data_IF_790016332175
#
_entry.id   IF_790016332175
#
_cell.length_a   1.000
_cell.length_b   1.000
_cell.length_c   1.000
_cell.angle_alpha   90.00
_cell.angle_beta   90.00
_cell.angle_gamma   90.00
#
_symmetry.space_group_name_H-M   'P 1'
#
loop_
_entity.id
_entity.type
_entity.pdbx_description
1 polymer ?
#
# COMPACT_ATOMS: atom_id res chain seq x y z
N UNK A 1 53.72 41.00 34.62
CA UNK A 1 53.38 40.70 35.59
C UNK A 1 51.33 40.06 35.09
N UNK A 2 50.68 39.08 35.63
CA UNK A 2 49.60 39.18 35.96
C UNK A 2 48.33 39.47 34.55
N UNK A 3 47.47 38.90 33.83
CA UNK A 3 46.81 37.78 34.56
C UNK A 3 45.54 37.61 33.64
N UNK A 4 44.70 36.77 33.75
CA UNK A 4 43.45 36.55 32.95
C UNK A 4 43.01 36.41 31.59
N UNK A 5 42.82 35.07 31.56
CA UNK A 5 41.09 34.53 30.65
C UNK A 5 40.17 34.69 31.26
N UNK A 6 38.76 34.04 30.37
CA UNK A 6 38.17 34.54 29.22
C UNK A 6 37.00 35.13 28.99
N UNK A 7 36.41 35.95 28.51
CA UNK A 7 34.72 35.33 28.41
C UNK A 7 34.14 35.95 26.96
N UNK A 8 33.36 34.98 26.08
CA UNK A 8 31.89 35.61 25.64
C UNK A 8 31.96 36.44 24.59
N UNK A 9 31.89 35.24 22.89
CA UNK A 9 30.93 35.28 22.42
C UNK A 9 29.84 36.83 21.41
N UNK A 10 29.93 36.84 19.99
CA UNK A 10 29.23 36.65 19.73
C UNK A 10 29.45 36.95 18.00
N UNK A 11 28.23 36.40 17.12
CA UNK A 11 28.00 36.49 16.10
C UNK A 11 28.35 35.68 14.95
N UNK A 12 28.32 34.83 14.17
CA UNK A 12 28.05 34.46 13.23
C UNK A 12 26.64 33.73 12.41
N UNK A 13 25.87 34.75 12.09
CA UNK A 13 25.06 34.08 10.92
C UNK A 13 24.79 32.61 10.06
N UNK A 14 24.34 32.11 10.17
CA UNK A 14 22.32 31.91 9.43
C UNK A 14 22.35 31.50 8.00
N UNK A 15 22.68 30.10 8.22
CA UNK A 15 21.98 29.20 6.96
C UNK A 15 22.00 27.64 7.57
N UNK A 16 21.12 27.29 8.25
CA UNK A 16 20.69 25.89 8.39
C UNK A 16 19.56 25.61 7.51
N UNK A 17 19.50 25.10 6.20
CA UNK A 17 18.46 24.90 5.84
C UNK A 17 17.77 24.01 6.73
N UNK A 18 16.57 23.98 6.63
CA UNK A 18 15.20 23.64 7.52
C UNK A 18 15.26 22.29 6.71
N UNK A 19 15.85 21.02 7.10
CA UNK A 19 16.24 19.93 6.60
C UNK A 19 14.56 19.32 6.52
N UNK A 20 13.65 19.20 5.49
CA UNK A 20 12.27 18.91 5.32
C UNK A 20 11.27 18.07 6.45
N UNK A 21 10.31 18.00 7.06
CA UNK A 21 9.57 17.39 7.61
C UNK A 21 9.37 15.94 6.48
N UNK A 22 10.61 15.24 7.18
CA UNK A 22 10.23 13.78 6.26
C UNK A 22 9.50 12.91 7.31
N UNK A 23 8.42 12.68 6.62
CA UNK A 23 7.16 11.97 7.55
C UNK A 23 8.15 10.76 7.82
N UNK A 24 8.00 10.13 8.84
CA UNK A 24 8.31 8.69 9.32
C UNK A 24 7.61 7.70 8.74
N UNK A 25 7.83 7.60 7.75
CA UNK A 25 6.77 6.52 7.12
C UNK A 25 7.23 4.90 7.75
N UNK A 26 6.85 4.95 8.92
CA UNK A 26 7.02 3.86 9.99
C UNK A 26 7.38 2.80 8.78
N UNK A 27 7.91 1.92 9.00
CA UNK A 27 8.91 1.08 7.60
C UNK A 27 7.84 0.15 6.96
N UNK A 28 7.00 -0.06 6.01
CA UNK A 28 6.64 -0.48 5.76
C UNK A 28 7.25 -1.96 5.27
N UNK A 29 7.22 -3.11 5.49
CA UNK A 29 7.89 -4.05 5.82
C UNK A 29 7.24 -4.40 3.83
N UNK A 30 8.15 -4.20 3.26
CA UNK A 30 7.90 -4.51 1.78
C UNK A 30 7.43 -5.76 1.08
N UNK A 31 7.93 -7.15 2.20
CA UNK A 31 7.04 -8.36 2.27
C UNK A 31 5.97 -8.58 2.45
N UNK A 32 4.92 -7.56 3.09
CA UNK A 32 3.57 -7.82 3.27
C UNK A 32 2.33 -7.07 3.10
N UNK A 33 3.03 -6.04 1.05
CA UNK A 33 1.89 -5.37 0.75
C UNK A 33 1.23 -6.53 -0.65
N UNK A 34 0.11 -5.79 -0.65
CA UNK A 34 -0.60 -6.55 -1.31
C UNK A 34 -1.19 -5.54 -2.67
N UNK A 35 -0.52 -5.58 -3.95
CA UNK A 35 -0.51 -4.43 -4.94
C UNK A 35 -1.96 -5.43 -5.77
N UNK A 36 -2.88 -4.21 -6.04
CA UNK A 36 -4.31 -4.52 -6.79
C UNK A 36 -3.47 -3.32 -8.40
N UNK A 37 -3.38 -3.89 -9.30
CA UNK A 37 -3.66 -3.27 -10.81
C UNK A 37 -4.94 -3.58 -11.36
N UNK A 38 -5.63 -2.77 -12.08
CA UNK A 38 -6.31 -2.45 -12.83
C UNK A 38 -6.12 -2.46 -14.65
N UNK A 39 -6.60 -3.79 -14.89
CA UNK A 39 -6.44 -3.64 -16.49
C UNK A 39 -7.65 -3.59 -17.54
N UNK A 40 -8.65 -3.59 -16.45
CA UNK A 40 -9.62 -2.88 -17.01
C UNK A 40 -10.69 -2.07 -16.36
N UNK A 41 -11.88 -1.17 -16.79
CA UNK A 41 -12.82 -0.91 -15.57
C UNK A 41 -13.27 -2.00 -14.40
N UNK A 42 -12.79 -1.79 -12.81
CA UNK A 42 -13.09 -2.69 -11.85
C UNK A 42 -13.70 -1.51 -11.04
N UNK A 43 -14.86 -1.82 -10.59
CA UNK A 43 -15.47 -1.85 -9.23
C UNK A 43 -14.58 -2.10 -8.33
N UNK A 44 -14.11 -1.38 -7.30
CA UNK A 44 -13.39 -1.99 -6.30
C UNK A 44 -14.09 -1.43 -4.56
N UNK A 45 -13.99 -1.94 -3.57
CA UNK A 45 -14.16 -1.83 -2.34
C UNK A 45 -13.37 -2.35 -1.40
N UNK A 46 -12.65 -1.86 -0.64
CA UNK A 46 -11.49 -2.25 0.95
C UNK A 46 -12.52 -1.94 1.64
N UNK A 47 -12.84 -2.79 2.46
CA UNK A 47 -13.42 -2.98 3.98
C UNK A 47 -12.31 -3.57 4.67
N UNK A 48 -12.49 -3.05 6.16
CA UNK A 48 -11.39 -3.55 7.61
C UNK A 48 -12.39 -4.58 8.00
N UNK A 49 -11.96 -5.63 8.53
CA UNK A 49 -12.31 -6.49 9.34
C UNK A 49 -13.27 -6.11 10.33
N UNK A 50 -13.21 -4.95 10.70
CA UNK A 50 -14.45 -4.27 11.52
C UNK A 50 -16.11 -4.12 10.83
N UNK A 51 -15.58 -3.94 9.24
CA UNK A 51 -16.45 -3.39 7.86
C UNK A 51 -16.60 -2.39 7.64
N UNK A 52 -15.40 -1.30 8.36
CA UNK A 52 -14.95 0.19 7.93
C UNK A 52 -14.73 -0.10 6.28
N UNK A 53 -15.36 1.05 5.56
CA UNK A 53 -15.31 1.35 4.01
C UNK A 53 -13.71 2.07 4.16
N UNK A 54 -12.82 1.61 3.74
CA UNK A 54 -11.43 2.20 3.15
C UNK A 54 -11.44 3.21 2.55
N UNK A 55 -11.78 2.21 1.32
CA UNK A 55 -12.14 2.58 -0.19
C UNK A 55 -12.91 1.76 -1.15
N UNK A 56 -13.98 2.92 -1.99
CA UNK A 56 -14.32 2.29 -2.75
C UNK A 56 -14.63 3.30 -4.09
N UNK A 57 -13.53 2.82 -5.26
CA UNK A 57 -14.03 3.19 -6.67
C UNK A 57 -13.99 2.90 -7.83
N UNK A 58 -14.30 3.49 -8.93
CA UNK A 58 -13.79 2.25 -10.04
C UNK A 58 -12.58 2.96 -10.51
N UNK A 59 -11.41 1.81 -10.65
CA UNK A 59 -10.41 1.64 -11.16
C UNK A 59 -10.41 1.34 -12.53
N UNK A 60 -9.90 2.07 -13.07
CA UNK A 60 -9.22 2.10 -14.77
C UNK A 60 -8.28 1.37 -15.12
N UNK A 61 -8.04 1.12 -16.51
CA UNK A 61 -6.94 0.74 -16.52
C UNK A 61 -5.56 0.82 -16.33
N UNK A 62 -4.36 0.43 -15.57
CA UNK A 62 -3.56 1.71 -15.21
C UNK A 62 -3.65 1.84 -14.21
N UNK A 63 -4.31 1.95 -13.76
CA UNK A 63 -4.73 2.42 -12.15
C UNK A 63 -4.24 1.03 -11.30
N UNK A 64 -2.95 1.53 -9.80
CA UNK A 64 -2.66 0.82 -8.95
C UNK A 64 -2.95 1.15 -7.74
N UNK A 65 -2.86 0.01 -6.80
CA UNK A 65 -3.57 0.31 -5.37
C UNK A 65 -2.43 -0.75 -4.36
N UNK A 66 -1.99 0.09 -3.67
CA UNK A 66 -1.14 -1.15 -2.64
C UNK A 66 -1.82 -1.03 -1.18
N UNK A 67 -1.69 -2.40 -0.82
CA UNK A 67 -2.19 -2.50 0.81
C UNK A 67 -1.53 -3.17 1.46
N UNK A 68 -1.61 -2.74 3.07
CA UNK A 68 -0.80 -3.61 3.52
C UNK A 68 -1.60 -5.31 4.65
N UNK A 69 -0.76 -6.16 4.37
CA UNK A 69 -1.35 -7.75 4.18
C UNK A 69 -1.79 -7.85 5.94
N UNK A 70 -1.36 -6.91 7.03
CA UNK A 70 -1.58 -7.18 8.04
C UNK A 70 -2.45 -5.96 8.49
N UNK A 71 -2.76 -5.71 7.42
CA UNK A 71 -4.13 -4.45 8.22
C UNK A 71 -5.58 -5.58 7.86
N UNK A 72 -5.89 -6.93 7.94
CA UNK A 72 -6.79 -7.28 7.77
C UNK A 72 -7.81 -6.76 7.11
N UNK A 73 -7.21 -6.36 5.79
CA UNK A 73 -7.95 -5.34 4.67
C UNK A 73 -9.53 -6.82 4.12
N UNK A 74 -10.09 -6.48 3.43
CA UNK A 74 -10.79 -7.55 2.53
C UNK A 74 -11.12 -6.69 1.19
N UNK A 75 -11.39 -7.05 0.37
CA UNK A 75 -11.89 -6.29 -1.49
C UNK A 75 -12.46 -7.19 -1.76
N UNK A 76 -13.54 -6.92 -2.07
CA UNK A 76 -14.72 -6.44 -3.23
C UNK A 76 -14.14 -6.03 -4.68
N UNK A 77 -14.99 -7.02 -5.72
CA UNK A 77 -14.78 -6.34 -6.50
C UNK A 77 -15.86 -6.95 -7.54
N UNK A 78 -16.84 -5.93 -8.59
CA UNK A 78 -17.51 -6.04 -9.28
C UNK A 78 -17.24 -6.69 -11.11
N UNK A 79 -15.95 -6.40 -10.97
CA UNK A 79 -15.23 -7.48 -12.44
C UNK A 79 -13.40 -7.70 -12.32
N UNK A 80 -13.61 -8.83 -11.45
CA UNK A 80 -12.10 -9.75 -11.23
C UNK A 80 -11.93 -9.66 -11.96
N UNK A 81 -11.84 -9.89 -13.22
CA UNK A 81 -10.89 -10.47 -14.66
C UNK A 81 -10.32 -8.96 -15.05
N UNK A 82 -10.65 -7.49 -15.00
CA UNK A 82 -10.58 -6.26 -15.41
C UNK A 82 -9.27 -6.07 -13.76
N UNK A 83 -8.72 -7.19 -12.95
CA UNK A 83 -8.08 -6.46 -11.94
C UNK A 83 -6.84 -8.17 -11.84
N UNK A 84 -5.61 -7.41 -11.37
CA UNK A 84 -4.68 -7.57 -11.56
C UNK A 84 -3.93 -8.21 -9.84
N UNK A 85 -3.72 -9.15 -9.23
CA UNK A 85 -3.55 -9.26 -7.72
C UNK A 85 -2.02 -9.76 -8.16
N UNK A 86 -0.77 -8.95 -7.01
CA UNK A 86 0.42 -9.61 -6.75
C UNK A 86 0.76 -9.16 -5.20
N UNK A 87 1.93 -9.75 -5.42
CA UNK A 87 1.98 -9.36 -3.81
C UNK A 87 3.79 -10.11 -3.90
N UNK A 88 4.97 -9.64 -3.11
CA UNK A 88 6.02 -10.11 -2.97
C UNK A 88 6.01 -11.73 -2.93
N UNK A 89 6.74 -12.56 -3.83
CA UNK A 89 6.88 -13.85 -3.67
C UNK A 89 5.73 -14.36 -4.85
N UNK A 90 4.75 -13.89 -5.05
CA UNK A 90 3.60 -14.29 -5.83
C UNK A 90 3.25 -13.39 -7.12
N UNK A 91 3.97 -14.04 -7.83
CA UNK A 91 3.43 -13.39 -9.35
C UNK A 91 1.97 -12.78 -9.68
N UNK A 92 2.20 -11.82 -10.40
CA UNK A 92 1.25 -10.79 -10.60
C UNK A 92 0.17 -12.43 -11.77
N UNK A 93 -1.27 -12.09 -11.07
CA UNK A 93 -2.33 -13.22 -11.51
C UNK A 93 -3.72 -12.56 -11.54
N UNK A 94 -4.06 -12.96 -12.70
CA UNK A 94 -5.41 -11.60 -13.24
C UNK A 94 -6.79 -12.33 -11.67
N UNK A 95 -7.44 -11.77 -10.90
CA UNK A 95 -8.17 -11.83 -9.72
C UNK A 95 -9.21 -12.98 -10.20
N UNK A 96 -9.70 -13.15 -11.33
CA UNK A 96 -10.80 -13.94 -11.55
C UNK A 96 -10.89 -14.01 -13.09
N UNK A 97 -12.20 -14.36 -13.50
CA UNK A 97 -12.74 -14.52 -14.63
C UNK A 97 -13.48 -12.88 -15.34
N UNK A 98 -13.39 -12.58 -16.49
CA UNK A 98 -13.89 -11.42 -16.69
C UNK A 98 -16.09 -11.19 -16.31
N UNK A 99 -16.10 -10.41 -15.49
CA UNK A 99 -17.71 -10.15 -14.89
C UNK A 99 -17.71 -10.69 -13.68
N UNK A 100 -16.72 -12.06 -13.06
CA UNK A 100 -16.69 -12.57 -12.05
C UNK A 100 -16.66 -11.11 -10.92
N UNK A 101 -17.80 -11.81 -10.10
CA UNK A 101 -17.75 -11.27 -9.08
C UNK A 101 -17.42 -11.43 -7.70
N UNK A 102 -16.28 -10.99 -7.12
CA UNK A 102 -15.28 -11.28 -5.65
C UNK A 102 -15.82 -10.48 -4.55
N UNK A 103 -16.30 -11.04 -3.31
CA UNK A 103 -16.68 -10.32 -2.22
C UNK A 103 -15.61 -11.04 -1.14
N UNK A 104 -15.35 -10.24 -0.18
CA UNK A 104 -14.78 -10.20 1.09
C UNK A 104 -13.14 -11.53 0.76
N UNK A 105 -12.77 -10.76 -0.28
CA UNK A 105 -11.38 -11.36 -0.97
C UNK A 105 -10.35 -11.12 0.06
N UNK A 106 -10.05 -11.65 1.25
CA UNK A 106 -9.56 -10.94 2.10
C UNK A 106 -7.59 -11.09 1.52
N UNK A 107 -7.09 -9.63 1.98
CA UNK A 107 -5.74 -9.15 1.33
C UNK A 107 -4.87 -9.80 2.50
N UNK A 108 -4.59 -11.16 2.40
CA UNK A 108 -3.48 -11.72 3.39
C UNK A 108 -2.67 -12.72 2.05
N UNK A 109 -1.85 -13.34 2.45
CA UNK A 109 -0.73 -13.81 1.88
C UNK A 109 -1.55 -15.44 1.70
N UNK A 110 -2.02 -15.94 2.51
CA UNK A 110 -2.64 -17.04 2.28
C UNK A 110 -3.66 -17.14 1.29
N UNK A 111 -4.51 -15.92 1.22
CA UNK A 111 -5.89 -15.88 0.44
C UNK A 111 -5.72 -15.55 -1.13
N UNK A 112 -4.61 -14.46 -0.83
CA UNK A 112 -3.77 -14.52 -2.65
C UNK A 112 -3.11 -15.81 -3.00
N UNK A 113 -2.76 -15.81 -1.91
CA UNK A 113 -2.29 -17.82 -3.05
C UNK A 113 -3.25 -18.45 -3.29
N UNK A 114 -4.24 -19.14 -2.64
CA UNK A 114 -5.36 -19.40 -2.88
C UNK A 114 -5.78 -19.00 -3.91
N UNK A 115 -6.18 -18.06 -4.16
CA UNK A 115 -6.87 -17.24 -5.51
C UNK A 115 -6.07 -17.55 -6.59
N UNK A 116 -4.70 -17.64 -6.23
CA UNK A 116 -3.93 -17.67 -7.53
C UNK A 116 -4.08 -18.81 -8.09
N UNK A 117 -3.93 -19.98 -7.28
CA UNK A 117 -4.26 -21.54 -7.15
C UNK A 117 -5.33 -21.64 -8.20
N UNK A 118 -6.80 -20.61 -7.46
CA UNK A 118 -7.94 -21.37 -8.92
C UNK A 118 -7.59 -20.53 -10.21
N UNK A 119 -7.29 -19.15 -10.13
CA UNK A 119 -7.12 -18.29 -11.18
C UNK A 119 -6.23 -19.44 -12.31
N UNK A 120 -5.69 -20.87 -12.39
CA UNK A 120 -4.60 -21.51 -12.60
C UNK A 120 -5.12 -22.67 -13.30
N UNK A 121 -6.58 -22.73 -12.98
CA UNK A 121 -7.50 -24.09 -13.70
C UNK A 121 -8.83 -23.47 -13.67
#
# INVERSE_FOLDING_TARGET
>A
PAVIAPQTASDEGGDEPVAGVGAQATQRLPAEEVIIRATASSWIEVTRADGEVLLTQLMRSGDQLVFSSDENLFLSTGNAGGLRLEMPNIAAFDAGQTGEILRDLRLNRESIQNRQLLATY
#
